data_IF_967430468674
#
_entry.id   IF_967430468674
#
_cell.length_a   1.000
_cell.length_b   1.000
_cell.length_c   1.000
_cell.angle_alpha   90.00
_cell.angle_beta   90.00
_cell.angle_gamma   90.00
#
_symmetry.space_group_name_H-M   'P 1'
#
loop_
_entity.id
_entity.type
_entity.pdbx_description
1 polymer ?
#
# COMPACT_ATOMS: atom_id res chain seq x y z
N UNK A 1 -13.04 -13.57 39.06
CA UNK A 1 -13.92 -12.81 38.91
C UNK A 1 -14.41 -11.85 38.02
N UNK A 2 -15.75 -12.65 37.39
CA UNK A 2 -16.17 -11.42 35.95
C UNK A 2 -16.89 -10.79 36.47
N UNK A 3 -16.37 -9.52 35.85
CA UNK A 3 -17.20 -8.46 35.90
C UNK A 3 -18.50 -8.40 35.03
N UNK A 4 -19.68 -8.17 35.84
CA UNK A 4 -21.22 -8.49 34.96
C UNK A 4 -21.40 -6.97 34.81
N UNK A 5 -21.30 -5.85 33.94
CA UNK A 5 -22.03 -5.00 33.70
C UNK A 5 -23.37 -4.82 34.28
N UNK A 6 -24.43 -4.20 34.42
CA UNK A 6 -25.53 -3.70 34.35
C UNK A 6 -25.63 -3.15 33.32
N UNK A 7 -27.29 -3.44 32.89
CA UNK A 7 -28.08 -3.27 31.34
C UNK A 7 -27.72 -1.95 30.62
N UNK A 8 -27.63 -0.96 31.49
CA UNK A 8 -27.92 0.36 31.41
C UNK A 8 -25.61 0.38 30.69
N UNK A 9 -25.01 0.63 31.77
CA UNK A 9 -23.21 0.16 31.15
C UNK A 9 -23.41 -0.74 29.73
N UNK A 10 -23.81 -1.81 30.12
CA UNK A 10 -23.98 -2.41 28.40
C UNK A 10 -24.29 -1.83 27.52
N UNK A 11 -25.43 -0.78 27.58
CA UNK A 11 -26.02 -0.13 26.90
C UNK A 11 -25.06 0.99 26.22
N UNK A 12 -24.68 1.66 26.90
CA UNK A 12 -23.81 3.05 26.68
C UNK A 12 -22.49 1.83 26.08
N UNK A 13 -21.47 1.00 26.14
CA UNK A 13 -20.68 0.56 25.63
C UNK A 13 -21.21 0.55 24.36
N UNK A 14 -22.15 -0.87 24.12
CA UNK A 14 -22.11 -0.72 23.13
C UNK A 14 -22.84 0.00 22.00
N UNK A 15 -23.59 1.08 22.36
CA UNK A 15 -23.62 2.54 22.07
C UNK A 15 -22.16 3.33 21.53
N UNK A 16 -21.33 3.32 22.06
CA UNK A 16 -19.89 3.88 22.08
C UNK A 16 -19.21 2.64 21.38
N UNK A 17 -19.57 1.67 21.26
CA UNK A 17 -18.73 0.70 20.07
C UNK A 17 -19.67 0.62 19.06
N UNK A 18 -20.62 1.39 18.63
CA UNK A 18 -21.48 1.22 17.21
C UNK A 18 -20.73 3.08 16.77
N UNK A 19 -20.88 3.51 17.83
CA UNK A 19 -20.35 5.19 17.17
C UNK A 19 -19.07 5.00 16.56
N UNK A 20 -18.24 4.18 17.02
CA UNK A 20 -16.94 4.00 16.53
C UNK A 20 -17.03 3.00 15.81
N UNK A 21 -17.55 2.16 15.38
CA UNK A 21 -17.82 1.75 14.07
C UNK A 21 -18.56 1.91 13.22
N UNK A 22 -19.73 2.88 13.08
CA UNK A 22 -20.19 3.36 12.44
C UNK A 22 -19.13 4.79 11.79
N UNK A 23 -18.23 5.11 12.39
CA UNK A 23 -17.16 6.06 12.18
C UNK A 23 -16.18 5.39 11.44
N UNK A 24 -15.99 4.14 11.35
CA UNK A 24 -14.86 3.40 10.88
C UNK A 24 -15.41 2.23 9.16
N UNK A 25 -16.24 1.88 9.95
CA UNK A 25 -17.24 0.95 8.81
C UNK A 25 -18.51 1.40 8.55
N UNK A 26 -18.57 1.89 7.52
CA UNK A 26 -19.56 2.17 6.40
C UNK A 26 -20.62 3.20 5.94
N UNK A 27 -20.51 4.30 6.85
CA UNK A 27 -21.18 5.74 5.94
C UNK A 27 -20.96 6.47 6.88
N UNK A 28 -20.07 7.49 5.86
CA UNK A 28 -19.87 8.77 6.47
C UNK A 28 -21.54 9.11 6.41
N UNK A 29 -21.50 9.67 7.74
CA UNK A 29 -22.17 10.63 7.64
C UNK A 29 -21.95 12.53 6.82
N UNK A 30 -23.05 12.79 6.03
CA UNK A 30 -22.70 13.92 5.19
C UNK A 30 -21.95 15.08 6.19
N UNK A 31 -22.14 15.28 7.47
CA UNK A 31 -21.05 16.17 7.89
C UNK A 31 -19.75 15.61 8.22
N UNK A 32 -19.63 14.35 8.52
CA UNK A 32 -18.23 13.50 8.66
C UNK A 32 -17.80 14.03 7.21
N UNK A 33 -18.53 13.75 6.23
CA UNK A 33 -18.12 13.61 4.82
C UNK A 33 -17.44 14.98 4.72
N UNK A 34 -18.12 16.06 4.82
CA UNK A 34 -17.97 17.51 4.70
C UNK A 34 -16.72 18.02 5.18
N UNK A 35 -16.46 17.46 6.32
CA UNK A 35 -15.56 17.86 7.14
C UNK A 35 -13.93 17.05 5.99
N UNK A 36 -14.20 15.75 6.37
CA UNK A 36 -13.07 14.67 5.64
C UNK A 36 -12.52 15.43 3.75
N UNK A 37 -13.65 15.71 3.53
CA UNK A 37 -13.82 16.69 2.14
C UNK A 37 -12.88 17.92 1.96
N UNK A 38 -12.74 18.84 3.11
CA UNK A 38 -11.99 20.07 3.50
C UNK A 38 -10.82 19.78 3.89
N UNK A 39 -10.56 18.26 4.64
CA UNK A 39 -8.96 17.73 4.69
C UNK A 39 -8.33 17.34 3.77
N UNK A 40 -9.14 16.93 2.42
CA UNK A 40 -8.72 16.56 1.46
C UNK A 40 -8.48 17.61 0.55
N UNK A 41 -9.13 18.51 0.27
CA UNK A 41 -9.04 19.79 0.23
C UNK A 41 -7.22 20.29 0.62
N UNK A 42 -6.99 20.70 1.94
CA UNK A 42 -5.93 21.19 2.32
C UNK A 42 -4.72 19.68 1.91
N UNK A 43 -4.65 18.88 1.17
CA UNK A 43 -3.83 17.26 1.09
C UNK A 43 -3.16 17.99 -0.38
N UNK A 44 -3.95 18.86 -1.08
CA UNK A 44 -3.63 19.07 -2.96
C UNK A 44 -2.70 19.94 -2.56
N UNK A 45 -2.46 20.87 -1.77
CA UNK A 45 -1.41 22.01 -1.26
C UNK A 45 -0.07 21.24 -0.26
N UNK A 46 -0.46 20.21 0.35
CA UNK A 46 0.60 19.95 1.67
C UNK A 46 0.87 18.77 0.93
N UNK A 47 1.31 18.15 0.20
CA UNK A 47 1.99 17.26 -0.58
C UNK A 47 2.78 18.17 -1.82
N UNK A 48 2.92 18.90 -2.01
CA UNK A 48 3.84 20.10 -2.31
C UNK A 48 4.77 20.79 -1.69
N UNK A 49 4.25 20.45 -0.34
CA UNK A 49 4.87 21.25 0.79
C UNK A 49 6.39 20.67 1.62
N UNK A 50 7.58 21.35 1.18
CA UNK A 50 9.01 20.59 2.01
C UNK A 50 9.11 20.43 3.37
N UNK A 51 9.09 18.79 3.82
CA UNK A 51 9.51 18.45 5.09
C UNK A 51 7.68 18.19 5.51
N UNK A 52 6.81 17.98 4.89
CA UNK A 52 5.35 17.80 5.48
C UNK A 52 4.79 16.62 5.47
N UNK A 53 5.86 15.32 5.67
CA UNK A 53 5.60 14.03 5.62
C UNK A 53 4.26 13.54 6.93
N UNK A 54 4.52 14.16 8.35
CA UNK A 54 3.67 13.55 9.20
C UNK A 54 2.28 14.14 8.83
N UNK A 55 2.37 15.33 8.71
CA UNK A 55 1.13 16.41 8.44
C UNK A 55 0.65 15.64 7.19
N UNK A 56 0.73 14.88 6.00
CA UNK A 56 0.24 14.54 4.96
C UNK A 56 -0.28 12.69 5.38
N UNK A 57 0.59 12.34 6.52
CA UNK A 57 0.35 11.00 7.09
C UNK A 57 -0.99 10.78 7.98
N UNK A 58 -1.01 11.91 9.00
CA UNK A 58 -2.21 12.16 9.76
C UNK A 58 -3.16 12.47 9.18
N UNK A 59 -3.03 13.34 7.86
CA UNK A 59 -4.47 13.73 7.21
C UNK A 59 -4.91 12.67 6.22
N UNK A 60 -4.19 12.06 6.25
CA UNK A 60 -4.72 10.42 4.85
C UNK A 60 -4.70 9.26 5.97
N UNK A 61 -4.37 9.41 7.16
CA UNK A 61 -5.11 8.67 8.08
C UNK A 61 -6.80 8.82 8.38
N UNK A 62 -6.69 10.31 8.59
CA UNK A 62 -8.04 10.61 8.97
C UNK A 62 -9.05 10.53 7.84
N UNK A 63 -8.88 10.74 6.49
CA UNK A 63 -9.24 10.23 5.50
C UNK A 63 -9.52 9.13 4.85
N UNK A 64 -8.98 8.10 5.41
CA UNK A 64 -9.24 6.92 5.23
C UNK A 64 -10.38 6.46 4.68
N UNK A 65 -11.27 6.04 5.54
CA UNK A 65 -12.76 6.03 5.29
C UNK A 65 -13.46 6.96 4.29
N UNK A 66 -13.16 7.77 3.70
CA UNK A 66 -13.44 8.87 2.14
C UNK A 66 -13.23 8.19 1.38
N UNK A 67 -11.52 8.02 0.93
CA UNK A 67 -11.01 7.17 -0.14
C UNK A 67 -11.53 6.27 -0.05
N UNK A 68 -11.87 5.36 0.90
CA UNK A 68 -12.19 3.82 0.81
C UNK A 68 -13.66 4.03 -0.18
N UNK A 69 -14.56 5.34 0.62
CA UNK A 69 -15.75 4.99 -0.02
C UNK A 69 -15.82 5.28 -1.64
N UNK A 70 -15.48 6.08 -2.17
CA UNK A 70 -14.89 6.82 -3.43
C UNK A 70 -14.65 5.43 -4.17
N UNK A 71 -13.47 5.24 -3.89
CA UNK A 71 -13.09 3.66 -4.54
C UNK A 71 -13.76 2.44 -4.91
N UNK A 72 -15.00 2.24 -3.51
CA UNK A 72 -15.42 1.07 -3.57
C UNK A 72 -16.65 1.35 -4.44
N UNK A 73 -17.65 2.56 -4.31
CA UNK A 73 -18.81 3.32 -4.86
C UNK A 73 -18.99 3.87 -6.18
N UNK A 74 -17.75 4.91 -6.84
CA UNK A 74 -17.24 5.54 -7.73
C UNK A 74 -16.78 4.75 -8.28
N UNK A 75 -15.44 3.32 -8.19
CA UNK A 75 -14.93 2.89 -9.41
C UNK A 75 -14.07 3.97 -9.97
N UNK A 76 -13.53 4.89 -9.92
CA UNK A 76 -12.96 6.27 -10.43
C UNK A 76 -11.21 5.71 -11.41
N UNK A 77 -11.29 5.93 -12.92
CA UNK A 77 -10.05 5.36 -13.24
C UNK A 77 -8.84 6.38 -12.29
N UNK A 78 -7.79 5.27 -12.75
CA UNK A 78 -6.77 5.54 -12.01
C UNK A 78 -6.25 6.89 -12.05
N UNK A 79 -6.40 7.69 -13.19
CA UNK A 79 -5.76 9.19 -13.30
C UNK A 79 -6.64 9.92 -12.57
N UNK A 80 -8.25 9.64 -12.11
CA UNK A 80 -8.81 10.68 -11.20
C UNK A 80 -9.02 10.33 -9.46
N UNK A 81 -7.73 9.07 -9.32
CA UNK A 81 -7.89 8.93 -8.13
C UNK A 81 -6.07 9.41 -7.79
N UNK A 82 -5.53 9.82 -8.74
CA UNK A 82 -4.04 10.11 -8.78
C UNK A 82 -4.08 11.64 -8.70
N UNK A 83 -5.26 12.45 -9.12
CA UNK A 83 -5.26 13.61 -8.74
C UNK A 83 -6.17 14.29 -8.03
N UNK A 84 -6.94 13.52 -6.95
CA UNK A 84 -7.63 13.18 -5.78
C UNK A 84 -7.08 13.05 -4.84
N UNK A 85 -6.59 12.22 -4.87
CA UNK A 85 -5.85 11.59 -3.45
C UNK A 85 -3.91 11.53 -4.20
N UNK A 86 -2.95 12.50 -4.61
CA UNK A 86 -1.71 12.34 -5.19
C UNK A 86 -0.84 11.61 -3.69
N UNK A 87 -1.06 12.05 -2.68
CA UNK A 87 -0.33 11.10 -1.62
C UNK A 87 -0.24 9.83 -1.87
N UNK A 88 -1.55 9.04 -2.57
CA UNK A 88 -1.11 7.86 -2.70
C UNK A 88 -0.27 7.23 -4.11
N UNK A 89 0.59 7.99 -4.82
CA UNK A 89 1.27 8.10 -5.36
C UNK A 89 2.83 8.09 -4.87
N UNK A 90 2.92 8.25 -3.31
CA UNK A 90 3.85 8.42 -2.72
C UNK A 90 4.27 6.47 -1.79
N UNK A 91 5.65 6.78 -2.05
CA UNK A 91 5.87 5.30 -1.47
C UNK A 91 5.20 5.15 -0.48
N UNK A 92 5.53 6.14 0.74
CA UNK A 92 5.26 5.76 2.17
C UNK A 92 3.89 5.98 2.36
N UNK A 93 3.29 6.82 1.62
CA UNK A 93 1.99 6.48 1.78
C UNK A 93 1.28 5.36 1.03
N UNK A 94 1.72 4.88 0.08
CA UNK A 94 1.16 3.39 -0.42
C UNK A 94 1.13 2.14 0.59
N UNK A 95 2.54 2.44 1.35
CA UNK A 95 2.84 1.28 2.51
C UNK A 95 1.82 1.28 3.53
N UNK A 96 1.34 2.72 4.18
CA UNK A 96 0.36 3.06 4.86
C UNK A 96 -0.99 2.35 4.14
N UNK A 97 -1.49 3.04 3.29
CA UNK A 97 -2.45 2.49 2.99
C UNK A 97 -2.69 1.53 2.79
N UNK A 98 -1.58 0.19 2.29
CA UNK A 98 -2.26 -1.16 2.26
C UNK A 98 -2.21 -1.58 3.69
N UNK A 99 -1.13 -0.87 4.61
CA UNK A 99 -1.46 -1.28 6.04
C UNK A 99 -2.60 -1.06 6.67
N UNK A 100 -3.25 0.24 5.98
CA UNK A 100 -4.52 0.62 6.52
C UNK A 100 -5.65 -0.86 6.32
N UNK A 101 -5.41 -0.93 4.88
CA UNK A 101 -6.32 -2.27 4.01
C UNK A 101 -6.03 -3.70 4.63
N UNK A 102 -4.91 -3.83 5.02
CA UNK A 102 -4.56 -5.56 4.94
C UNK A 102 -4.48 -5.59 6.60
N UNK A 103 -3.78 -4.74 7.35
CA UNK A 103 -3.34 -4.57 8.76
C UNK A 103 -1.78 -5.11 8.46
N UNK A 104 -1.79 -5.53 7.41
CA UNK A 104 -0.01 -6.00 7.12
C UNK A 104 0.59 -5.44 6.61
N UNK A 105 2.09 -5.03 6.99
CA UNK A 105 3.01 -4.34 6.72
C UNK A 105 3.46 -4.19 5.03
N UNK A 106 3.18 -3.76 4.01
CA UNK A 106 3.14 -4.19 2.57
C UNK A 106 4.96 -5.01 2.33
N UNK A 107 6.27 -3.90 2.26
CA UNK A 107 7.17 -4.14 2.15
C UNK A 107 7.76 -5.37 3.27
N UNK A 108 7.89 -5.69 3.86
CA UNK A 108 8.19 -7.08 4.92
C UNK A 108 7.68 -7.98 4.44
N UNK A 109 5.92 -8.11 3.91
CA UNK A 109 5.17 -8.70 3.53
C UNK A 109 5.67 -9.94 2.32
N UNK A 110 5.82 -8.62 1.67
CA UNK A 110 6.39 -8.81 -0.37
C UNK A 110 7.64 -9.23 0.10
N UNK A 111 8.30 -8.75 0.76
CA UNK A 111 9.73 -9.53 0.60
C UNK A 111 9.78 -10.84 1.25
N UNK A 112 9.26 -11.20 2.69
CA UNK A 112 9.20 -12.34 2.77
C UNK A 112 8.50 -13.32 2.00
N UNK A 113 7.75 -13.13 1.23
CA UNK A 113 6.82 -13.88 0.01
C UNK A 113 7.46 -14.30 -0.88
N UNK A 114 8.53 -13.32 -1.07
CA UNK A 114 9.48 -13.46 -2.38
C UNK A 114 10.28 -14.35 -2.16
N UNK A 115 11.05 -14.07 -0.92
CA UNK A 115 11.83 -15.33 -0.03
C UNK A 115 11.51 -16.53 -0.19
N UNK A 116 10.28 -16.99 0.74
CA UNK A 116 9.20 -18.36 0.46
C UNK A 116 9.79 -18.94 -0.91
N UNK A 117 8.90 -17.89 -2.13
CA UNK A 117 9.06 -18.58 -3.13
C UNK A 117 10.27 -18.85 -4.37
N UNK A 118 11.34 -17.92 -3.69
CA UNK A 118 12.63 -17.67 -4.72
C UNK A 118 12.83 -18.73 -5.62
N UNK A 119 13.17 -20.36 -5.04
CA UNK A 119 13.63 -21.50 -5.37
C UNK A 119 12.69 -22.19 -6.49
N UNK A 120 11.07 -22.02 -6.10
CA UNK A 120 9.98 -22.28 -6.93
C UNK A 120 10.14 -21.13 -8.20
N UNK A 121 10.52 -19.62 -8.22
CA UNK A 121 10.64 -18.43 -9.32
C UNK A 121 11.57 -19.33 -10.27
N UNK A 122 13.41 -19.58 -9.39
CA UNK A 122 14.07 -20.34 -10.33
C UNK A 122 14.06 -20.80 -11.22
N UNK A 123 12.85 -21.83 -10.16
CA UNK A 123 12.52 -23.17 -11.12
C UNK A 123 11.69 -23.04 -12.46
N UNK A 124 10.63 -21.81 -12.51
CA UNK A 124 9.84 -21.67 -13.37
C UNK A 124 10.78 -20.42 -14.38
N UNK A 125 11.65 -19.88 -14.27
CA UNK A 125 12.94 -19.34 -14.95
C UNK A 125 13.49 -19.97 -15.91
N UNK A 126 14.24 -21.34 -15.19
CA UNK A 126 14.93 -22.32 -15.93
C UNK A 126 14.29 -22.65 -17.02
N UNK A 127 12.98 -23.15 -16.71
CA UNK A 127 11.72 -23.73 -17.84
C UNK A 127 11.39 -23.03 -19.21
N UNK A 128 11.98 -21.50 -18.89
CA UNK A 128 11.51 -20.77 -20.28
C UNK A 128 12.75 -21.05 -21.06
N UNK A 129 12.33 -20.92 -22.75
CA UNK A 129 13.57 -21.07 -23.86
C UNK A 129 13.01 -20.07 -24.20
N UNK A 130 14.23 -19.58 -25.21
CA UNK A 130 14.52 -18.46 -26.21
C UNK A 130 15.08 -16.77 -25.43
N UNK A 131 14.80 -15.96 -25.90
CA UNK A 131 15.92 -14.92 -25.89
C UNK A 131 15.59 -14.79 -24.36
N UNK A 132 14.13 -14.50 -24.10
CA UNK A 132 14.15 -14.44 -22.62
C UNK A 132 14.77 -15.63 -21.57
N UNK A 133 14.21 -16.54 -22.09
CA UNK A 133 14.91 -17.86 -20.92
C UNK A 133 16.42 -17.66 -21.12
N UNK A 134 17.00 -17.41 -22.14
CA UNK A 134 18.48 -17.02 -22.09
C UNK A 134 18.72 -15.91 -20.64
N UNK A 135 18.15 -14.82 -20.91
CA UNK A 135 17.98 -13.57 -19.71
C UNK A 135 17.83 -13.57 -18.72
N UNK A 136 17.11 -14.37 -18.64
CA UNK A 136 16.39 -15.21 -16.93
C UNK A 136 17.91 -16.23 -16.19
N UNK A 137 18.14 -16.80 -17.49
CA UNK A 137 19.63 -17.52 -16.94
C UNK A 137 20.81 -16.66 -16.72
N UNK A 138 20.82 -15.54 -17.23
CA UNK A 138 21.87 -14.68 -16.86
C UNK A 138 21.65 -14.46 -15.36
N UNK A 139 20.30 -13.76 -15.60
CA UNK A 139 19.83 -13.00 -13.98
C UNK A 139 20.55 -13.94 -12.67
N UNK A 140 19.66 -15.24 -13.36
CA UNK A 140 19.98 -16.08 -12.37
C UNK A 140 21.40 -16.81 -11.56
N UNK A 141 22.42 -16.93 -12.58
CA UNK A 141 23.50 -16.62 -12.73
C UNK A 141 24.52 -15.23 -11.56
N UNK A 142 24.14 -14.31 -11.73
CA UNK A 142 24.96 -12.99 -11.15
C UNK A 142 24.01 -12.81 -9.85
N UNK A 143 23.30 -13.87 -9.94
CA UNK A 143 22.56 -14.04 -7.80
C UNK A 143 24.15 -13.89 -6.75
N UNK A 144 24.09 -13.03 -6.12
CA UNK A 144 24.80 -13.35 -4.85
C UNK A 144 24.65 -13.54 -3.96
N UNK A 145 25.24 -14.01 -2.91
CA UNK A 145 24.45 -14.24 -1.61
C UNK A 145 24.44 -13.29 -1.17
N UNK A 146 24.42 -11.88 -1.30
CA UNK A 146 23.74 -10.79 -0.32
C UNK A 146 22.23 -10.79 -1.01
N UNK A 147 21.23 -10.74 0.16
CA UNK A 147 20.25 -10.94 0.18
C UNK A 147 19.25 -10.00 -0.78
N UNK A 148 19.98 -9.00 -0.60
CA UNK A 148 19.08 -7.45 -1.45
C UNK A 148 19.19 -7.34 -2.83
N UNK A 149 20.51 -7.80 -2.99
CA UNK A 149 20.97 -8.12 -4.29
C UNK A 149 20.11 -9.39 -5.04
N UNK A 150 20.09 -10.34 -4.12
CA UNK A 150 19.29 -11.42 -5.16
C UNK A 150 17.84 -11.68 -4.96
N UNK A 151 17.17 -10.72 -4.20
CA UNK A 151 15.64 -10.11 -4.22
C UNK A 151 15.47 -9.34 -5.27
N UNK A 152 16.39 -8.23 -5.68
CA UNK A 152 16.28 -7.60 -6.88
C UNK A 152 16.16 -8.31 -8.21
N UNK A 153 17.48 -9.60 -8.47
CA UNK A 153 17.30 -9.71 -9.74
C UNK A 153 16.41 -10.89 -9.40
N UNK A 154 15.80 -11.54 -8.73
CA UNK A 154 14.18 -12.36 -8.89
C UNK A 154 13.40 -11.12 -9.24
N UNK A 155 13.10 -9.92 -8.68
CA UNK A 155 12.17 -8.85 -8.86
C UNK A 155 12.08 -9.08 -10.49
N UNK A 156 13.86 -8.62 -11.31
CA UNK A 156 13.56 -8.24 -12.55
C UNK A 156 14.09 -9.67 -13.38
N UNK A 157 14.11 -10.82 -12.97
CA UNK A 157 13.69 -11.84 -13.35
C UNK A 157 12.27 -12.43 -14.10
N UNK A 158 11.34 -11.71 -12.85
CA UNK A 158 9.69 -11.59 -12.83
C UNK A 158 9.32 -10.82 -14.50
N UNK A 159 9.88 -9.16 -14.18
CA UNK A 159 9.61 -8.56 -15.35
C UNK A 159 9.84 -9.14 -16.44
N UNK A 160 11.23 -9.77 -16.43
CA UNK A 160 11.31 -10.53 -18.12
C UNK A 160 10.30 -11.76 -18.25
N UNK A 161 10.15 -12.43 -17.25
CA UNK A 161 8.88 -13.82 -17.39
C UNK A 161 7.73 -12.95 -18.15
N UNK A 162 6.80 -11.80 -17.00
CA UNK A 162 5.94 -11.26 -17.44
C UNK A 162 5.96 -10.59 -18.86
N UNK A 163 6.97 -10.43 -19.64
CA UNK A 163 7.22 -9.66 -20.58
C UNK A 163 7.22 -7.86 -21.01
N UNK A 164 7.71 -7.46 -19.41
CA UNK A 164 7.55 -6.13 -18.67
C UNK A 164 9.56 -5.47 -18.75
N UNK A 165 9.51 -4.59 -18.84
CA UNK A 165 10.83 -4.02 -18.79
C UNK A 165 11.70 -4.10 -17.39
N UNK A 166 12.58 -4.35 -16.96
CA UNK A 166 12.77 -4.55 -15.28
C UNK A 166 13.58 -3.04 -15.11
N UNK A 167 14.02 -1.96 -16.10
CA UNK A 167 14.39 -1.04 -16.18
C UNK A 167 13.42 0.06 -15.83
N UNK A 168 12.31 -0.26 -16.01
CA UNK A 168 11.11 0.85 -15.87
C UNK A 168 10.32 0.72 -14.12
N UNK A 169 10.97 -0.52 -13.63
CA UNK A 169 9.89 -1.02 -11.74
C UNK A 169 11.29 -0.79 -11.14
N UNK A 170 12.56 -1.02 -11.70
CA UNK A 170 13.53 -0.49 -10.85
C UNK A 170 14.15 0.47 -11.03
N UNK A 171 13.76 1.52 -10.87
CA UNK A 171 14.08 3.19 -11.10
C UNK A 171 14.04 3.35 -9.64
N UNK A 172 16.24 3.26 -9.11
CA UNK A 172 16.48 3.63 -8.26
C UNK A 172 15.64 4.55 -7.22
N UNK A 173 15.10 4.43 -6.13
CA UNK A 173 14.34 5.27 -5.04
C UNK A 173 15.98 5.87 -4.60
N UNK A 174 16.69 6.52 -5.21
CA UNK A 174 17.22 7.48 -4.75
C UNK A 174 16.92 8.52 -4.04
N UNK A 175 16.79 8.30 -2.58
CA UNK A 175 16.73 8.78 -1.78
C UNK A 175 17.63 10.02 -1.73
N UNK A 176 16.66 11.04 -2.11
CA UNK A 176 17.52 12.60 -2.28
C UNK A 176 17.44 12.93 -0.76
N UNK A 177 18.81 12.39 0.43
CA UNK A 177 19.00 12.80 1.19
C UNK A 177 19.46 14.02 0.96
N UNK A 178 18.40 15.42 1.06
CA UNK A 178 18.61 16.42 1.53
C UNK A 178 17.91 16.90 2.70
#
# INVERSE_FOLDING_TARGET
>A
MLLIPDPKLKSDILEGLIQEVVKYTVYLTDKCAQSLEKMRVKLLSDVKKRNNRETIRAKMDRTFALRRQEVIYDAPMMSNVQARWPALFDAMEINAEFKRITTMPLQSRFLSQLDLLSERLLRVFAKRSGEQGKKLKDIAAMMTDDIDAGRESLIKGLCIYLNENPDVLVQEYMVSVL
#
